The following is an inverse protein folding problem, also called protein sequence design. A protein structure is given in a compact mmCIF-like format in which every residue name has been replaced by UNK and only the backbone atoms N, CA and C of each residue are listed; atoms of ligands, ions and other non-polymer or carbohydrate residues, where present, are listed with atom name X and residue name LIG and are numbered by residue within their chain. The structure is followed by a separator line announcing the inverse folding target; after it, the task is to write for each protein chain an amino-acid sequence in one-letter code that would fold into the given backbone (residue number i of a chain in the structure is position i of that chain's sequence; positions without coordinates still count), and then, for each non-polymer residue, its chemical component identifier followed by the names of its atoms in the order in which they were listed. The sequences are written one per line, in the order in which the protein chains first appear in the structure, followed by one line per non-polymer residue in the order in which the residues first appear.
data_IF_494862291339
#
_entry.id   IF_494862291339
#
_cell.length_a   1.000
_cell.length_b   1.000
_cell.length_c   1.000
_cell.angle_alpha   90.00
_cell.angle_beta   90.00
_cell.angle_gamma   90.00
#
_symmetry.space_group_name_H-M   'P 1'
#
loop_
_entity.id
_entity.type
_entity.pdbx_description
1 polymer ?
#
# COMPACT_ATOMS: atom_id res chain seq x y z
N UNK A 1 7.21 -26.01 14.12
CA UNK A 1 8.45 -25.09 13.76
C UNK A 1 7.89 -23.88 14.05
N UNK A 2 7.61 -23.43 15.43
CA UNK A 2 7.14 -21.93 15.52
C UNK A 2 7.94 -20.98 14.85
N UNK A 3 8.30 -19.76 14.01
CA UNK A 3 9.58 -19.05 14.26
C UNK A 3 9.00 -17.84 15.20
N UNK A 4 9.93 -17.98 16.09
CA UNK A 4 10.07 -16.89 17.16
C UNK A 4 11.19 -16.12 17.11
N UNK A 5 11.94 -15.72 16.02
CA UNK A 5 12.84 -14.04 15.70
C UNK A 5 12.63 -14.20 14.07
N UNK A 6 12.30 -13.09 14.15
CA UNK A 6 12.47 -12.33 12.84
C UNK A 6 13.33 -11.75 12.30
N UNK A 7 14.05 -12.59 11.74
CA UNK A 7 15.85 -12.05 11.28
C UNK A 7 15.71 -10.76 10.40
N UNK A 8 16.50 -10.00 11.06
CA UNK A 8 16.92 -8.89 10.77
C UNK A 8 17.81 -9.17 9.49
N UNK A 9 17.98 -9.55 8.75
CA UNK A 9 19.18 -9.55 8.04
C UNK A 9 19.24 -8.45 7.00
N UNK A 10 20.20 -7.87 6.33
CA UNK A 10 20.44 -7.19 5.55
C UNK A 10 19.82 -7.04 4.18
N UNK A 11 19.11 -5.60 3.50
CA UNK A 11 18.26 -6.51 2.62
C UNK A 11 19.19 -7.01 1.62
N UNK A 12 18.98 -8.46 0.76
CA UNK A 12 19.10 -8.47 -0.60
C UNK A 12 19.21 -7.51 -1.24
N UNK A 13 20.68 -7.89 -2.17
CA UNK A 13 21.25 -6.24 -3.15
C UNK A 13 19.81 -6.67 -4.51
N UNK A 14 19.87 -4.82 -4.91
CA UNK A 14 18.64 -5.11 -5.45
C UNK A 14 18.31 -5.59 -6.65
N UNK A 15 19.70 -6.33 -7.16
CA UNK A 15 19.69 -6.73 -8.62
C UNK A 15 19.71 -8.91 -8.39
N UNK A 16 19.47 -9.10 -7.04
CA UNK A 16 18.69 -10.29 -6.90
C UNK A 16 17.67 -10.75 -7.21
N UNK A 17 16.70 -9.76 -7.63
CA UNK A 17 15.13 -10.30 -7.70
C UNK A 17 14.69 -10.26 -8.90
N UNK A 18 14.35 -11.63 -9.14
CA UNK A 18 14.05 -12.66 -10.86
C UNK A 18 12.51 -11.85 -10.66
N UNK A 19 11.80 -11.26 -10.11
CA UNK A 19 10.45 -11.25 -10.13
C UNK A 19 10.25 -9.28 -10.21
N UNK A 20 11.22 -8.66 -10.47
CA UNK A 20 11.22 -7.59 -10.20
C UNK A 20 11.24 -6.62 -8.72
N UNK A 21 11.08 -5.58 -8.28
CA UNK A 21 10.86 -4.64 -6.87
C UNK A 21 9.55 -5.68 -6.23
N UNK A 22 8.97 -6.10 -6.37
CA UNK A 22 7.22 -6.79 -6.04
C UNK A 22 8.03 -7.40 -5.17
N UNK A 23 7.65 -7.38 -3.52
CA UNK A 23 8.09 -7.61 -2.57
C UNK A 23 7.02 -8.82 -1.89
N UNK A 24 7.43 -9.58 -0.81
CA UNK A 24 6.22 -10.56 -0.47
C UNK A 24 4.88 -9.97 0.19
N UNK A 25 4.91 -8.55 0.26
CA UNK A 25 3.69 -8.10 1.03
C UNK A 25 3.37 -6.89 0.28
N UNK A 26 3.53 -7.26 -1.19
CA UNK A 26 2.86 -6.99 -2.13
C UNK A 26 2.20 -8.15 -3.00
N UNK A 27 2.81 -9.38 -2.84
CA UNK A 27 2.44 -10.25 -3.52
C UNK A 27 1.47 -10.92 -2.44
N UNK A 28 1.73 -11.41 -1.21
CA UNK A 28 0.46 -11.41 0.11
C UNK A 28 -0.56 -10.42 -0.24
N UNK A 29 -0.36 -9.24 -0.61
CA UNK A 29 -2.02 -8.25 -0.79
C UNK A 29 -2.43 -8.41 -2.10
N UNK A 30 -1.70 -8.84 -3.13
CA UNK A 30 -2.16 -8.83 -4.52
C UNK A 30 -3.29 -10.54 -4.17
N UNK A 31 -2.74 -11.43 -3.63
CA UNK A 31 -3.24 -12.44 -3.55
C UNK A 31 -4.57 -12.13 -2.32
N UNK A 32 -5.07 -11.39 -1.76
CA UNK A 32 -5.89 -11.38 -1.02
C UNK A 32 -5.41 -11.80 0.38
N UNK A 33 -4.37 -12.85 0.85
CA UNK A 33 -4.07 -13.37 1.71
C UNK A 33 -3.82 -12.83 3.17
N UNK A 34 -4.83 -13.06 3.54
CA UNK A 34 -4.58 -11.87 5.08
C UNK A 34 -3.54 -12.16 6.10
N UNK A 35 -3.72 -13.89 6.18
CA UNK A 35 -2.67 -14.27 7.25
C UNK A 35 -1.59 -14.27 6.76
N UNK A 36 -1.16 -14.31 6.11
CA UNK A 36 0.47 -14.11 5.25
C UNK A 36 0.59 -12.52 5.78
N UNK A 37 -0.13 -11.67 5.28
CA UNK A 37 0.23 -9.91 5.39
C UNK A 37 0.38 -9.83 6.49
N UNK A 38 -0.76 -10.38 7.86
CA UNK A 38 -0.47 -9.61 9.41
C UNK A 38 0.61 -10.71 9.83
N UNK A 39 1.21 -11.86 9.62
CA UNK A 39 2.40 -12.56 9.80
C UNK A 39 3.65 -11.54 9.51
N UNK A 40 3.91 -11.44 8.38
CA UNK A 40 4.78 -10.05 8.05
C UNK A 40 4.72 -8.89 8.41
N UNK A 41 3.80 -8.45 8.68
CA UNK A 41 4.10 -7.10 9.68
C UNK A 41 3.78 -7.10 11.21
N UNK A 42 3.61 -8.22 11.42
CA UNK A 42 3.77 -8.65 12.96
C UNK A 42 5.41 -8.55 13.32
N UNK A 43 6.16 -9.60 12.26
CA UNK A 43 7.40 -9.90 12.15
C UNK A 43 8.27 -8.74 11.92
N UNK A 44 7.61 -7.44 11.62
CA UNK A 44 8.50 -5.98 11.40
C UNK A 44 9.30 -6.52 9.81
N UNK A 45 8.49 -6.69 9.15
CA UNK A 45 8.79 -6.94 7.52
C UNK A 45 9.52 -5.72 6.76
N UNK A 46 11.26 -5.92 6.61
CA UNK A 46 11.61 -4.79 5.58
C UNK A 46 11.05 -3.42 5.56
N UNK A 47 10.32 -2.79 5.26
CA UNK A 47 9.58 -1.95 4.98
C UNK A 47 8.13 -1.56 4.35
N UNK A 48 7.28 -1.43 5.09
CA UNK A 48 6.01 -0.85 4.55
C UNK A 48 6.20 0.09 3.43
N UNK A 49 6.54 1.22 3.08
CA UNK A 49 7.23 2.12 1.90
C UNK A 49 7.77 1.59 0.95
N UNK A 50 8.37 0.45 0.59
CA UNK A 50 8.87 -0.60 -0.12
C UNK A 50 8.06 -0.16 -1.51
N UNK A 51 8.38 -0.24 -2.70
CA UNK A 51 8.08 0.46 -3.65
C UNK A 51 8.24 -1.11 -5.07
N UNK A 52 7.15 -1.09 -5.69
CA UNK A 52 7.39 -2.05 -6.71
C UNK A 52 8.31 -1.18 -7.97
N UNK A 53 7.77 -1.93 -8.82
CA UNK A 53 8.39 -1.67 -10.34
C UNK A 53 7.97 -0.53 -11.04
N UNK A 54 6.58 -0.58 -10.53
CA UNK A 54 5.31 0.79 -11.07
C UNK A 54 5.60 1.78 -9.81
N UNK A 55 6.41 1.19 -8.68
CA UNK A 55 6.76 2.71 -8.01
C UNK A 55 5.45 2.61 -7.04
N UNK A 56 4.75 1.83 -6.79
CA UNK A 56 3.74 1.51 -5.79
C UNK A 56 3.89 0.33 -4.62
N UNK A 57 3.05 0.69 -3.75
CA UNK A 57 3.37 0.39 -2.36
C UNK A 57 2.42 -0.54 -2.41
N UNK A 58 2.39 -1.65 -0.87
CA UNK A 58 1.25 -2.33 -0.78
C UNK A 58 0.12 -1.98 -0.61
N UNK A 59 0.02 -0.73 -0.15
CA UNK A 59 -1.31 0.11 0.35
C UNK A 59 -1.97 0.46 -1.28
N UNK A 60 -1.04 1.23 -2.16
CA UNK A 60 -1.77 1.43 -3.43
C UNK A 60 -2.46 -0.17 -3.98
N UNK A 61 -1.76 -0.94 -3.97
CA UNK A 61 -2.36 -2.58 -4.45
C UNK A 61 -3.15 -3.06 -3.63
N UNK A 62 -3.42 -2.32 -1.77
CA UNK A 62 -4.81 -2.88 -0.98
C UNK A 62 -5.79 -2.08 -1.81
N UNK A 63 -5.77 -1.03 -2.09
CA UNK A 63 -6.73 0.23 -2.29
C UNK A 63 -7.22 0.24 -3.88
N UNK A 64 -6.20 -0.60 -4.76
CA UNK A 64 -6.67 -0.46 -6.18
C UNK A 64 -7.43 -2.07 -5.67
N UNK A 65 -7.46 -2.71 -5.52
CA UNK A 65 -8.19 -4.25 -5.44
C UNK A 65 -9.34 -4.52 -4.18
N UNK A 66 -9.02 -3.04 -3.42
CA UNK A 66 -10.51 -3.29 -2.72
C UNK A 66 -10.03 -4.18 -1.47
N UNK A 67 -9.06 -4.33 -0.84
CA UNK A 67 -9.22 -5.68 0.07
C UNK A 67 -8.77 -5.08 1.76
N UNK A 68 -9.61 -4.50 2.09
CA UNK A 68 -9.87 -3.69 3.36
C UNK A 68 -9.58 -4.15 4.23
N UNK A 69 -9.84 -5.95 4.56
CA UNK A 69 -9.26 -6.20 6.05
C UNK A 69 -7.23 -6.02 5.89
N UNK A 70 -6.31 -6.34 4.39
CA UNK A 70 -5.47 -5.65 4.21
C UNK A 70 -4.99 -4.42 4.51
N UNK A 71 -5.38 -3.69 4.05
CA UNK A 71 -5.30 -2.35 4.12
C UNK A 71 -5.24 -1.59 5.42
N UNK A 72 -6.61 -2.00 6.20
CA UNK A 72 -6.64 -1.69 7.93
C UNK A 72 -5.78 -2.13 8.19
N UNK A 73 -4.70 -3.33 7.82
CA UNK A 73 -3.62 -3.62 8.36
C UNK A 73 -2.44 -2.81 8.44
N UNK A 74 -2.31 -2.43 7.51
CA UNK A 74 -1.50 -1.57 6.67
C UNK A 74 -1.39 -0.41 7.35
N UNK A 75 -1.99 0.32 7.43
CA UNK A 75 -3.06 1.89 7.98
C UNK A 75 -2.20 1.22 9.58
N UNK A 76 -2.70 0.03 10.43
CA UNK A 76 -2.65 0.38 11.96
C UNK A 76 -0.66 -0.18 11.63
N UNK A 77 -0.40 -0.69 10.94
CA UNK A 77 1.31 -0.96 11.35
C UNK A 77 2.33 0.51 10.89
N UNK A 78 1.40 0.87 9.84
CA UNK A 78 1.79 2.45 9.59
C UNK A 78 1.82 3.53 10.94
N UNK A 79 0.89 3.33 11.64
CA UNK A 79 0.66 4.44 12.69
C UNK A 79 2.19 3.98 13.85
N UNK A 80 1.70 2.46 13.85
CA UNK A 80 3.00 2.16 14.92
C UNK A 80 3.88 2.22 14.52
N UNK A 81 4.49 2.41 13.13
CA UNK A 81 6.02 2.66 12.99
C UNK A 81 6.36 4.00 12.46
N UNK A 82 5.34 5.38 12.82
CA UNK A 82 4.93 6.63 12.37
C UNK A 82 5.10 7.03 11.11
N UNK A 83 5.34 6.28 10.17
CA UNK A 83 5.07 5.86 8.70
C UNK A 83 3.45 6.62 7.71
N UNK A 84 2.29 6.44 8.32
CA UNK A 84 0.97 6.36 7.78
C UNK A 84 1.13 7.74 7.14
N UNK A 85 1.18 9.08 7.41
CA UNK A 85 1.22 9.99 6.55
C UNK A 85 1.65 9.78 5.00
N UNK A 86 2.77 8.99 5.19
CA UNK A 86 3.32 9.17 3.93
C UNK A 86 3.28 8.09 3.33
N UNK A 87 2.57 6.86 3.58
CA UNK A 87 2.15 5.37 2.92
C UNK A 87 1.06 5.53 2.75
N UNK A 88 -0.26 6.44 3.31
CA UNK A 88 -1.47 6.92 2.68
C UNK A 88 -1.44 7.78 1.37
N UNK A 89 -0.78 8.91 1.34
CA UNK A 89 -0.50 9.90 0.25
C UNK A 89 0.77 9.60 -0.65
N UNK A 90 1.41 8.53 -0.40
CA UNK A 90 2.43 8.67 -1.31
C UNK A 90 1.99 8.30 -3.12
N UNK A 91 2.93 8.68 -3.59
CA UNK A 91 2.96 8.46 -5.04
C UNK A 91 3.78 7.39 -5.75
N UNK A 92 3.19 6.78 -6.74
CA UNK A 92 3.40 5.71 -7.54
C UNK A 92 4.18 6.37 -8.80
N UNK A 93 4.61 5.80 -9.96
CA UNK A 93 5.71 6.49 -11.15
C UNK A 93 4.67 7.28 -11.73
N UNK A 94 3.45 7.01 -12.20
CA UNK A 94 2.35 7.89 -12.73
C UNK A 94 1.55 8.77 -11.61
N UNK A 95 1.99 9.17 -10.79
CA UNK A 95 2.30 10.25 -10.06
C UNK A 95 0.67 10.02 -9.08
N UNK A 96 -0.09 8.69 -9.53
CA UNK A 96 -1.42 8.29 -8.69
C UNK A 96 -1.30 7.70 -6.82
N UNK A 97 -1.75 7.90 -6.40
CA UNK A 97 -2.24 7.80 -5.11
C UNK A 97 -2.96 6.82 -4.80
N UNK A 98 -3.04 6.10 -3.33
CA UNK A 98 -3.67 4.73 -3.40
C UNK A 98 -5.35 5.57 -3.29
N UNK A 99 -5.70 6.20 -2.33
CA UNK A 99 -7.08 7.04 -2.26
C UNK A 99 -7.64 7.16 -4.05
N UNK A 100 -6.93 7.80 -5.46
CA UNK A 100 -7.09 7.58 -6.93
C UNK A 100 -7.26 6.31 -6.96
N UNK A 101 -6.59 5.35 -6.55
CA UNK A 101 -6.98 3.74 -7.17
C UNK A 101 -8.72 3.28 -6.52
N UNK A 102 -8.53 4.09 -5.20
CA UNK A 102 -9.86 3.78 -4.83
C UNK A 102 -11.11 4.39 -5.02
N UNK A 103 -10.85 5.25 -5.50
CA UNK A 103 -11.68 6.14 -6.40
C UNK A 103 -12.13 5.54 -7.63
N UNK A 104 -10.87 5.21 -8.54
CA UNK A 104 -10.77 4.81 -10.08
C UNK A 104 -11.72 3.56 -9.36
N UNK A 105 -11.62 2.67 -8.58
CA UNK A 105 -11.78 1.58 -8.58
C UNK A 105 -13.33 1.20 -8.19
N UNK A 106 -14.37 2.24 -7.89
CA UNK A 106 -15.47 3.13 -7.47
C UNK A 106 -15.56 2.06 -6.11
N UNK A 107 -14.79 2.41 -4.88
CA UNK A 107 -14.79 1.30 -3.82
C UNK A 107 -15.19 1.92 -2.84
N UNK A 108 -16.21 2.82 -2.37
CA UNK A 108 -16.41 3.54 -1.19
C UNK A 108 -16.19 3.11 0.12
N UNK A 109 -16.03 2.08 0.63
CA UNK A 109 -15.22 1.42 2.17
C UNK A 109 -14.01 1.72 2.04
N UNK A 110 -13.27 1.48 1.31
CA UNK A 110 -11.89 1.90 0.62
C UNK A 110 -11.63 2.87 1.06
N UNK A 111 -12.37 3.57 0.07
CA UNK A 111 -12.15 5.38 0.30
C UNK A 111 -12.69 5.80 1.48
N UNK A 112 -13.49 5.44 2.42
CA UNK A 112 -13.72 5.47 3.36
C UNK A 112 -12.48 5.44 4.34
N UNK A 113 -12.29 4.05 4.28
CA UNK A 113 -11.34 3.60 5.19
C UNK A 113 -9.96 4.53 4.65
N UNK A 114 -9.23 4.80 4.15
CA UNK A 114 -8.17 5.58 3.49
C UNK A 114 -8.39 6.87 4.41
N UNK A 115 -9.83 7.95 4.42
CA UNK A 115 -9.78 8.94 4.80
C UNK A 115 -10.18 8.76 6.56
N UNK A 116 -10.81 7.81 6.95
CA UNK A 116 -11.34 7.50 8.62
C UNK A 116 -10.36 7.61 9.22
N UNK A 117 -9.18 6.24 8.48
CA UNK A 117 -8.49 5.72 9.38
C UNK A 117 -7.12 6.13 8.82
N UNK A 118 -6.45 6.27 7.89
CA UNK A 118 -5.39 6.80 7.22
C UNK A 118 -5.10 8.11 7.19
N UNK A 119 -6.28 8.95 7.01
CA UNK A 119 -6.14 10.36 6.88
C UNK A 119 -5.42 10.66 5.98
N UNK A 120 -5.66 10.25 4.75
CA UNK A 120 -5.68 10.07 3.44
C UNK A 120 -5.79 12.00 2.91
N UNK A 121 -5.41 12.54 2.12
CA UNK A 121 -5.24 14.17 1.72
C UNK A 121 -5.93 13.78 -0.02
N UNK A 122 -7.23 14.17 0.43
CA UNK A 122 -7.74 14.44 -0.75
C UNK A 122 -7.89 15.05 -1.59
N UNK A 123 -6.77 16.26 -1.53
CA UNK A 123 -6.34 17.42 -2.25
C UNK A 123 -5.44 17.22 -3.33
N UNK A 124 -4.70 15.87 -3.42
CA UNK A 124 -3.40 15.32 -3.72
C UNK A 124 -4.08 15.54 -5.62
N UNK A 125 -3.25 16.10 -6.45
CA UNK A 125 -2.94 16.21 -7.59
C UNK A 125 -2.04 15.35 -8.43
N UNK A 126 -2.85 14.36 -9.07
CA UNK A 126 -2.21 13.68 -9.98
C UNK A 126 -1.08 14.87 -10.98
N UNK A 127 0.42 14.78 -11.00
CA UNK A 127 0.83 15.50 -11.86
C UNK A 127 0.61 15.39 -13.40
N UNK A 128 0.54 14.13 -13.45
CA UNK A 128 0.41 14.05 -15.31
C UNK A 128 -1.29 14.14 -15.51
N UNK A 129 -1.92 14.04 -15.22
CA UNK A 129 -3.39 14.12 -15.13
C UNK A 129 -4.44 15.55 -15.37
N UNK A 130 -3.44 16.55 -13.88
CA UNK A 130 -4.01 17.44 -12.93
C UNK A 130 -5.21 16.69 -11.91
N UNK A 131 -5.58 15.16 -11.91
CA UNK A 131 -6.93 15.22 -10.91
C UNK A 131 -6.37 15.24 -9.84
N UNK A 132 -7.64 14.96 -9.34
CA UNK A 132 -7.83 14.85 -7.60
C UNK A 132 -8.54 13.79 -7.48
N UNK A 133 -8.26 13.26 -6.64
CA UNK A 133 -8.89 11.57 -6.34
C UNK A 133 -10.50 11.77 -6.59
N UNK A 134 -11.07 12.63 -6.04
CA UNK A 134 -12.48 12.63 -6.59
C UNK A 134 -13.04 13.11 -7.81
N UNK A 135 -12.23 13.34 -8.79
CA UNK A 135 -12.66 13.78 -10.18
C UNK A 135 -12.12 12.63 -11.18
N UNK A 136 -11.54 11.33 -10.11
CA UNK A 136 -11.83 10.37 -11.09
C UNK A 136 -13.02 9.34 -10.55
N UNK A 137 -13.23 9.31 -9.17
CA UNK A 137 -14.35 8.87 -8.79
C UNK A 137 -16.01 9.30 -9.79
N UNK A 138 -15.41 10.69 -10.39
CA UNK A 138 -16.74 11.78 -11.24
C UNK A 138 -16.54 11.21 -12.22
N UNK A 139 -15.16 10.52 -13.27
CA UNK A 139 -15.35 9.92 -14.72
C UNK A 139 -15.54 8.87 -14.81
N UNK A 140 -16.57 7.91 -14.11
CA UNK A 140 -17.10 6.49 -14.33
C UNK A 140 -18.21 6.14 -13.70
#
# INVERSE_FOLDING_TARGET
TKLTVPVKKDPPPHDSRRHGRTNLLHRATKEGNYTVASELLKCGYRSLEAKNEEGQTAVHLASRLGINNILEKLINSGIATNCLEKLVNCRDTDGYTPLHYACQSNLPNTVCLLITKGKANVQIRNPSTGCVPLHEAASR
#
